data_IF_159550419183
#
_entry.id   IF_159550419183
#
_cell.length_a   1.000
_cell.length_b   1.000
_cell.length_c   1.000
_cell.angle_alpha   90.00
_cell.angle_beta   90.00
_cell.angle_gamma   90.00
#
_symmetry.space_group_name_H-M   'P 1'
#
loop_
_entity.id
_entity.type
_entity.pdbx_description
1 polymer ?
#
# COMPACT_ATOMS: atom_id res chain seq x y z
N UNK A 1 3.16 -6.08 24.48
CA UNK A 1 2.98 -6.52 23.29
C UNK A 1 2.36 -7.89 23.02
N UNK A 2 1.58 -8.39 23.62
CA UNK A 2 1.21 -9.56 23.81
C UNK A 2 0.41 -9.95 22.73
N UNK A 3 1.28 -11.77 22.21
CA UNK A 3 0.63 -11.97 20.96
C UNK A 3 1.34 -11.80 19.89
N UNK A 4 2.49 -11.10 19.85
CA UNK A 4 3.48 -10.18 19.11
C UNK A 4 5.02 -11.54 18.51
N UNK A 5 5.09 -11.68 17.80
CA UNK A 5 6.24 -12.80 18.18
C UNK A 5 7.54 -12.12 17.66
N UNK A 6 8.89 -12.87 17.50
CA UNK A 6 10.10 -11.37 17.73
C UNK A 6 10.17 -11.18 15.71
N UNK A 7 9.90 -11.98 15.21
CA UNK A 7 9.79 -11.83 13.42
C UNK A 7 9.15 -10.67 13.24
N UNK A 8 7.93 -10.24 13.86
CA UNK A 8 6.72 -9.51 13.64
C UNK A 8 7.08 -8.16 14.58
N UNK A 9 7.95 -8.14 15.59
CA UNK A 9 8.58 -6.96 16.07
C UNK A 9 9.76 -6.47 14.67
N UNK A 10 10.66 -6.84 14.95
CA UNK A 10 11.40 -6.89 13.25
C UNK A 10 10.58 -5.74 12.40
N UNK A 11 9.58 -6.51 11.83
CA UNK A 11 8.70 -5.69 10.94
C UNK A 11 8.03 -4.19 11.40
N UNK A 12 7.56 -4.25 12.50
CA UNK A 12 6.98 -3.06 12.98
C UNK A 12 8.27 -2.35 13.50
N UNK A 13 9.76 -2.62 13.37
CA UNK A 13 10.53 -1.70 13.79
C UNK A 13 10.96 -1.22 12.01
N UNK A 14 10.59 -1.71 11.08
CA UNK A 14 10.80 -1.31 9.93
C UNK A 14 9.85 -0.62 9.51
N UNK A 15 8.42 -0.69 9.96
CA UNK A 15 7.57 0.57 9.70
C UNK A 15 7.64 1.75 10.55
N UNK A 16 8.49 1.18 11.54
CA UNK A 16 8.82 2.60 12.38
C UNK A 16 10.03 3.62 11.79
N UNK A 17 10.98 3.23 11.41
CA UNK A 17 11.84 3.55 10.12
C UNK A 17 10.77 4.25 8.91
N UNK A 18 9.76 3.67 8.17
CA UNK A 18 9.10 4.42 7.74
C UNK A 18 8.55 5.62 7.67
N UNK A 19 8.02 6.23 9.22
CA UNK A 19 6.72 6.29 9.36
C UNK A 19 8.09 7.49 9.33
N UNK A 20 9.04 7.38 10.28
CA UNK A 20 10.20 8.26 10.10
C UNK A 20 10.97 9.05 8.82
N UNK A 21 11.23 8.07 8.10
CA UNK A 21 12.09 8.55 6.56
C UNK A 21 11.25 8.43 5.41
N UNK A 22 9.85 8.30 5.03
CA UNK A 22 9.39 7.63 4.03
C UNK A 22 8.04 8.11 3.95
N UNK A 23 7.31 8.62 5.39
CA UNK A 23 5.66 9.23 5.35
C UNK A 23 5.89 10.47 5.02
N UNK A 24 7.08 11.56 4.41
CA UNK A 24 6.80 13.02 4.05
C UNK A 24 5.67 13.09 2.84
N UNK A 25 5.33 11.91 2.09
CA UNK A 25 4.40 12.10 0.53
C UNK A 25 2.78 12.16 1.57
N UNK A 26 2.57 11.13 2.95
CA UNK A 26 1.71 10.91 3.42
C UNK A 26 0.81 12.07 4.23
N UNK A 27 2.25 12.87 4.93
CA UNK A 27 1.49 14.34 5.97
C UNK A 27 1.59 14.76 4.60
N UNK A 28 1.95 15.71 3.98
CA UNK A 28 1.77 16.55 2.66
C UNK A 28 -0.11 16.20 2.30
N UNK A 29 -0.10 14.80 1.63
CA UNK A 29 -1.33 14.63 1.34
C UNK A 29 -2.94 14.73 2.44
N UNK A 30 -2.34 14.30 4.14
CA UNK A 30 -3.01 14.27 4.85
C UNK A 30 -3.64 15.98 4.87
N UNK A 31 -2.44 17.16 5.30
CA UNK A 31 -2.39 18.28 5.68
C UNK A 31 -2.38 19.29 4.60
N UNK A 32 -1.96 19.36 3.37
CA UNK A 32 -2.18 20.06 2.80
C UNK A 32 -2.19 19.76 0.97
N UNK A 33 -3.55 18.97 1.10
CA UNK A 33 -3.86 18.26 0.09
C UNK A 33 -3.50 19.31 -1.55
N UNK A 34 -4.65 19.99 -1.03
CA UNK A 34 -4.87 21.54 -2.45
C UNK A 34 -3.13 22.22 -2.79
N UNK A 35 -2.30 22.26 -1.61
CA UNK A 35 -1.23 23.31 -2.16
C UNK A 35 -0.56 22.28 -2.91
N UNK A 36 -0.06 21.23 -3.07
CA UNK A 36 0.68 20.48 -3.54
C UNK A 36 0.04 19.49 -5.24
N UNK A 37 -1.38 19.77 -5.15
CA UNK A 37 -2.44 19.64 -6.03
C UNK A 37 -1.89 20.50 -7.37
N UNK A 38 -2.05 21.74 -6.57
CA UNK A 38 -1.79 22.95 -8.06
C UNK A 38 -0.17 22.57 -9.07
N UNK A 39 0.94 21.96 -7.94
CA UNK A 39 2.13 22.11 -8.58
C UNK A 39 1.69 20.69 -9.75
N UNK A 40 1.10 19.67 -8.65
CA UNK A 40 1.19 18.39 -9.73
C UNK A 40 0.45 17.88 -10.52
N UNK A 41 -0.70 19.21 -10.79
CA UNK A 41 -1.54 19.20 -12.04
C UNK A 41 -0.93 20.30 -12.99
N UNK A 42 0.14 20.75 -12.69
CA UNK A 42 0.38 22.07 -13.88
C UNK A 42 2.35 21.35 -14.58
N UNK A 43 2.28 20.28 -13.77
CA UNK A 43 3.82 19.87 -14.33
C UNK A 43 3.74 18.34 -14.24
N UNK A 44 3.95 17.89 -15.97
CA UNK A 44 3.65 16.15 -16.07
C UNK A 44 5.50 15.30 -15.30
N UNK A 45 6.14 16.65 -15.43
CA UNK A 45 7.16 15.67 -14.94
C UNK A 45 7.30 15.56 -13.29
N UNK A 46 6.99 16.69 -12.89
CA UNK A 46 6.65 16.84 -11.08
C UNK A 46 5.78 15.66 -10.52
N UNK A 47 4.52 15.54 -11.34
CA UNK A 47 3.70 14.13 -11.10
C UNK A 47 4.31 12.70 -11.67
N UNK A 48 4.92 12.82 -12.31
CA UNK A 48 6.23 11.60 -12.99
C UNK A 48 6.95 11.33 -11.56
N UNK A 49 7.55 12.53 -11.12
CA UNK A 49 8.45 12.13 -9.86
C UNK A 49 7.48 11.88 -9.16
N UNK A 50 6.42 12.35 -8.78
CA UNK A 50 6.10 12.07 -7.45
C UNK A 50 5.43 10.75 -7.13
N UNK A 51 5.10 9.73 -8.50
CA UNK A 51 4.38 8.94 -8.33
C UNK A 51 5.76 7.65 -8.67
N UNK A 52 6.35 8.16 -9.93
CA UNK A 52 7.93 6.94 -9.75
C UNK A 52 8.79 6.69 -8.51
N UNK A 53 8.69 7.47 -7.80
CA UNK A 53 9.95 7.57 -6.47
C UNK A 53 8.68 6.71 -5.76
N UNK A 54 7.35 6.48 -6.01
CA UNK A 54 7.13 5.44 -5.03
C UNK A 54 7.07 3.98 -5.83
N UNK A 55 6.98 3.50 -6.35
CA UNK A 55 7.39 2.25 -8.04
C UNK A 55 8.76 1.79 -7.08
N UNK A 56 9.39 3.23 -7.04
CA UNK A 56 10.84 2.76 -7.12
C UNK A 56 11.21 1.87 -5.51
N UNK A 57 10.48 3.17 -4.03
CA UNK A 57 10.74 2.79 -2.77
C UNK A 57 10.11 1.54 -2.70
N UNK A 58 8.79 1.12 -2.84
CA UNK A 58 7.88 -0.12 -2.05
C UNK A 58 7.78 -1.36 -3.29
N UNK A 59 8.64 -1.35 -4.03
CA UNK A 59 8.43 -2.36 -4.90
C UNK A 59 9.52 -3.54 -4.22
N UNK A 60 9.56 -4.77 -4.86
CA UNK A 60 10.19 -5.78 -4.25
C UNK A 60 12.14 -5.21 -4.81
N UNK A 61 12.99 -5.77 -3.53
CA UNK A 61 14.04 -4.96 -3.50
C UNK A 61 15.26 -5.73 -4.42
N UNK A 62 15.10 -5.26 -5.66
CA UNK A 62 16.38 -5.94 -6.58
C UNK A 62 16.82 -4.43 -6.64
N UNK A 63 18.05 -4.02 -5.94
CA UNK A 63 18.42 -2.81 -5.99
C UNK A 63 19.03 -1.98 -7.52
N UNK A 64 18.51 -0.79 -7.56
CA UNK A 64 18.47 -0.05 -8.54
C UNK A 64 17.88 -0.56 -9.53
N UNK A 65 16.76 -1.40 -9.30
CA UNK A 65 16.34 -1.12 -11.09
C UNK A 65 14.32 -1.31 -10.34
N UNK A 66 13.64 -0.71 -11.43
CA UNK A 66 12.33 -0.54 -11.28
C UNK A 66 11.61 -2.08 -11.86
N UNK A 67 11.22 -2.65 -10.87
CA UNK A 67 10.41 -3.85 -11.35
C UNK A 67 8.93 -4.14 -12.32
N UNK A 68 8.51 -2.90 -11.90
CA UNK A 68 6.99 -2.56 -12.48
C UNK A 68 7.60 -2.40 -14.23
N UNK A 69 7.30 -2.37 -14.81
CA UNK A 69 8.06 -1.80 -16.56
C UNK A 69 7.14 -0.11 -16.24
N UNK A 70 8.53 0.69 -16.77
CA UNK A 70 8.17 1.91 -17.03
C UNK A 70 7.11 2.81 -17.59
N UNK A 71 6.34 1.55 -18.84
CA UNK A 71 5.65 1.38 -20.05
C UNK A 71 4.27 1.26 -18.57
N UNK A 72 4.35 0.64 -17.99
CA UNK A 72 2.87 0.44 -16.82
C UNK A 72 3.25 1.35 -15.63
N UNK A 73 4.55 1.86 -15.58
CA UNK A 73 4.25 2.98 -14.37
C UNK A 73 4.18 4.49 -15.00
N UNK A 74 3.88 4.79 -16.69
CA UNK A 74 4.08 5.69 -17.36
C UNK A 74 2.91 5.79 -17.64
N UNK A 75 2.02 4.67 -17.98
CA UNK A 75 0.64 4.53 -18.24
C UNK A 75 -0.25 4.93 -16.79
N UNK A 76 0.05 4.81 -15.87
CA UNK A 76 -0.72 5.03 -14.49
C UNK A 76 -0.10 6.51 -14.15
N UNK A 77 0.82 7.10 -14.53
CA UNK A 77 1.01 8.65 -14.56
C UNK A 77 0.15 9.17 -15.77
N UNK A 78 -0.01 8.50 -16.67
CA UNK A 78 -0.78 9.57 -17.84
C UNK A 78 -2.02 9.24 -17.35
N UNK A 79 -2.50 8.51 -16.66
CA UNK A 79 -3.97 8.38 -16.40
C UNK A 79 -4.51 9.80 -15.25
N UNK A 80 -3.61 9.61 -14.23
CA UNK A 80 -3.67 10.69 -13.60
C UNK A 80 -3.79 12.23 -13.86
N UNK A 81 -3.03 12.27 -15.06
CA UNK A 81 -2.46 13.70 -15.99
C UNK A 81 -3.19 14.05 -16.81
N UNK A 82 -4.35 13.17 -17.18
CA UNK A 82 -5.09 13.18 -18.39
C UNK A 82 -6.77 13.72 -17.53
N UNK A 83 -6.68 12.48 -16.97
CA UNK A 83 -8.37 12.97 -16.14
C UNK A 83 -7.72 14.22 -15.05
N UNK A 84 -6.65 14.69 -14.93
CA UNK A 84 -6.49 15.92 -13.85
C UNK A 84 -7.12 15.10 -12.31
N UNK A 85 -6.39 13.95 -11.47
CA UNK A 85 -7.49 13.13 -10.71
C UNK A 85 -5.99 13.50 -9.43
N UNK A 86 -4.92 14.01 -9.63
CA UNK A 86 -3.84 13.80 -8.74
C UNK A 86 -4.62 14.42 -7.44
N UNK A 87 -4.96 15.58 -7.66
CA UNK A 87 -4.92 16.25 -6.37
C UNK A 87 -6.84 15.34 -5.56
N UNK A 88 -7.40 15.44 -6.26
CA UNK A 88 -8.62 14.31 -5.43
C UNK A 88 -8.30 13.40 -4.87
N UNK A 89 -7.46 12.70 -5.94
CA UNK A 89 -6.54 11.36 -4.99
C UNK A 89 -6.24 11.80 -3.87
N UNK A 90 -5.31 12.52 -3.08
CA UNK A 90 -4.87 13.41 -2.50
C UNK A 90 -5.84 14.05 -0.88
N UNK A 91 -6.77 14.02 -1.39
CA UNK A 91 -8.17 14.23 -0.45
C UNK A 91 -8.35 13.30 0.03
N UNK A 92 -8.70 12.23 -0.59
CA UNK A 92 -8.70 10.93 0.55
C UNK A 92 -7.82 10.91 1.58
N UNK A 93 -6.34 11.13 1.48
CA UNK A 93 -5.54 11.32 3.06
C UNK A 93 -6.12 11.91 3.71
N UNK A 94 -6.61 13.12 3.31
CA UNK A 94 -7.12 14.11 4.62
C UNK A 94 -8.43 14.38 5.16
N UNK A 95 -9.14 13.19 4.10
CA UNK A 95 -10.37 12.76 4.77
C UNK A 95 -10.33 11.78 5.50
N UNK A 96 -9.76 10.65 5.03
CA UNK A 96 -9.38 9.40 6.04
C UNK A 96 -8.61 10.10 7.45
N UNK A 97 -7.54 10.69 7.55
CA UNK A 97 -6.80 11.50 8.92
C UNK A 97 -8.23 11.98 9.68
N UNK A 98 -9.00 12.20 9.43
CA UNK A 98 -10.46 13.38 9.80
C UNK A 98 -11.30 12.02 10.36
N UNK A 99 -11.49 11.37 9.63
CA UNK A 99 -12.89 10.12 10.43
C UNK A 99 -11.69 9.39 10.96
N UNK A 100 -10.99 8.79 10.88
CA UNK A 100 -10.22 7.87 11.44
C UNK A 100 -10.81 6.70 11.28
N UNK A 101 -9.90 5.40 11.94
CA UNK A 101 -10.38 4.04 11.38
C UNK A 101 -11.70 3.94 12.45
N UNK A 102 -12.90 3.10 11.76
CA UNK A 102 -13.64 2.31 12.36
C UNK A 102 -13.24 1.41 13.48
N UNK A 103 -13.58 1.24 14.43
CA UNK A 103 -13.18 0.06 15.81
C UNK A 103 -14.47 -0.66 15.90
N UNK A 104 -15.39 -0.99 14.92
CA UNK A 104 -16.05 -2.40 14.58
C UNK A 104 -15.50 -3.56 14.01
N UNK A 105 -15.66 -4.42 14.50
CA UNK A 105 -15.22 -5.53 14.23
C UNK A 105 -15.74 -5.97 12.91
N UNK A 106 -15.23 -6.50 11.81
CA UNK A 106 -15.28 -6.52 10.27
C UNK A 106 -15.57 -8.19 10.22
N UNK A 107 -17.02 -8.74 10.21
CA UNK A 107 -17.77 -9.72 9.94
C UNK A 107 -17.41 -10.63 9.07
N UNK A 108 -17.57 -10.08 7.89
CA UNK A 108 -17.11 -10.24 6.95
C UNK A 108 -15.82 -11.26 6.94
N UNK A 109 -16.24 -12.33 6.20
CA UNK A 109 -14.61 -13.27 6.35
C UNK A 109 -13.17 -12.93 5.23
N UNK A 110 -12.48 -12.62 6.18
CA UNK A 110 -11.22 -11.81 5.08
C UNK A 110 -9.96 -12.55 5.31
N UNK A 111 -9.13 -12.36 3.97
CA UNK A 111 -7.94 -13.16 3.67
C UNK A 111 -7.21 -12.26 3.47
N UNK A 112 -5.65 -12.18 3.95
CA UNK A 112 -4.54 -11.25 3.81
C UNK A 112 -3.59 -12.19 3.19
N UNK A 113 -3.07 -12.08 2.54
CA UNK A 113 -1.82 -11.86 1.17
C UNK A 113 -0.83 -11.15 1.74
N UNK A 114 -0.19 -11.09 2.27
CA UNK A 114 1.13 -10.57 2.87
C UNK A 114 2.70 -10.40 2.68
N UNK A 115 3.11 -9.52 1.36
CA UNK A 115 4.51 -9.33 0.79
C UNK A 115 5.37 -9.19 1.80
N UNK A 116 6.40 -9.02 1.67
CA UNK A 116 7.69 -9.74 2.39
C UNK A 116 8.09 -7.67 2.69
N UNK A 117 8.09 -7.11 1.55
CA UNK A 117 8.26 -5.87 1.13
C UNK A 117 7.16 -5.24 1.41
N UNK A 118 6.12 -5.13 1.75
CA UNK A 118 5.14 -4.05 2.36
C UNK A 118 5.61 -3.29 2.96
N UNK A 119 4.91 -2.06 2.93
CA UNK A 119 5.25 -1.17 3.92
C UNK A 119 5.03 -1.42 5.19
N UNK A 120 4.08 -1.49 5.47
CA UNK A 120 3.06 -2.32 6.99
C UNK A 120 2.96 -3.57 6.69
N UNK A 121 3.33 -4.21 7.96
CA UNK A 121 2.70 -5.81 8.43
C UNK A 121 2.75 -5.91 9.31
N UNK A 122 0.82 -6.37 9.72
CA UNK A 122 0.58 -6.00 11.41
C UNK A 122 1.13 -7.16 11.59
N UNK A 123 1.03 -7.62 13.07
CA UNK A 123 1.36 -8.91 13.45
C UNK A 123 -0.15 -9.75 13.26
N UNK A 124 -0.47 -10.37 13.42
CA UNK A 124 -1.26 -11.68 13.22
C UNK A 124 -2.30 -11.41 14.32
N UNK A 125 -2.19 -11.56 15.22
CA UNK A 125 -2.77 -10.87 16.57
C UNK A 125 -3.69 -10.01 16.33
N UNK A 126 -3.21 -8.70 16.21
CA UNK A 126 -4.18 -7.45 15.82
C UNK A 126 -4.87 -7.82 14.55
N UNK A 127 -4.60 -8.51 13.41
CA UNK A 127 -5.36 -8.66 12.40
C UNK A 127 -6.65 -9.25 12.94
N UNK A 128 -6.67 -10.19 13.82
CA UNK A 128 -7.59 -11.11 14.24
C UNK A 128 -8.64 -10.40 15.34
N UNK A 129 -8.29 -9.48 15.83
CA UNK A 129 -8.86 -8.50 16.47
C UNK A 129 -10.02 -7.76 15.79
N UNK A 130 -9.65 -7.69 14.71
CA UNK A 130 -10.21 -6.36 13.58
C UNK A 130 -11.02 -7.10 13.15
N UNK A 131 -10.40 -8.52 12.23
CA UNK A 131 -11.45 -8.96 11.09
C UNK A 131 -11.57 -10.60 11.27
N UNK A 132 -12.35 -10.72 11.14
CA UNK A 132 -12.77 -12.49 10.59
C UNK A 132 -12.19 -12.61 9.69
N UNK A 133 -10.96 -13.48 10.54
CA UNK A 133 -9.74 -13.98 9.62
C UNK A 133 -9.57 -15.50 9.23
N UNK A 134 -9.85 -16.01 7.75
CA UNK A 134 -10.26 -16.78 7.54
C UNK A 134 -8.56 -17.28 6.52
N UNK A 135 -7.88 -16.22 6.08
CA UNK A 135 -6.99 -16.67 5.08
C UNK A 135 -5.68 -15.68 5.58
N UNK A 136 -4.33 -16.38 6.11
CA UNK A 136 -3.03 -15.80 6.07
C UNK A 136 -2.29 -15.72 5.69
N UNK A 137 -1.56 -15.82 4.32
CA UNK A 137 -0.07 -16.24 3.88
C UNK A 137 0.60 -15.22 3.39
N UNK A 138 2.04 -16.01 3.25
CA UNK A 138 3.24 -14.68 3.26
C UNK A 138 4.04 -15.03 1.56
N UNK A 139 4.02 -14.13 1.35
CA UNK A 139 4.75 -14.29 -0.12
C UNK A 139 5.71 -13.47 -0.52
N UNK A 140 6.81 -13.20 -1.11
CA UNK A 140 7.51 -12.23 -1.91
C UNK A 140 7.13 -11.72 -2.80
N UNK A 141 7.43 -10.54 -2.31
CA UNK A 141 6.90 -9.07 -3.24
C UNK A 141 6.89 -7.91 -2.43
N UNK A 142 6.52 -6.90 -3.22
CA UNK A 142 6.21 -5.59 -2.51
C UNK A 142 4.73 -4.96 -2.60
N UNK A 143 4.92 -3.37 -2.22
CA UNK A 143 3.50 -2.71 -2.09
C UNK A 143 2.66 -2.84 -3.11
N UNK A 144 2.99 -2.79 -4.81
CA UNK A 144 2.50 -3.03 -6.36
C UNK A 144 2.24 -4.70 -6.24
N UNK A 145 1.60 -5.67 -5.49
CA UNK A 145 1.75 -7.02 -5.84
C UNK A 145 1.14 -7.28 -6.87
N UNK A 146 0.06 -6.43 -7.47
CA UNK A 146 -0.59 -6.96 -8.54
C UNK A 146 0.27 -6.98 -9.84
N UNK A 147 1.01 -5.95 -9.47
CA UNK A 147 2.14 -5.79 -11.29
C UNK A 147 3.33 -6.41 -10.75
N UNK A 148 3.88 -6.45 -9.74
CA UNK A 148 5.20 -6.82 -9.26
C UNK A 148 4.97 -8.65 -9.12
N UNK A 149 3.36 -9.35 -8.88
CA UNK A 149 3.77 -10.69 -8.88
C UNK A 149 2.23 -11.09 -9.21
N UNK A 150 1.76 -10.28 -10.24
CA UNK A 150 0.43 -11.22 -11.02
C UNK A 150 -0.20 -12.27 -10.65
N UNK A 151 0.50 -13.24 -11.05
CA UNK A 151 0.18 -14.54 -10.87
C UNK A 151 0.21 -15.34 -9.39
N UNK A 152 1.10 -15.05 -8.51
CA UNK A 152 1.02 -15.11 -7.05
C UNK A 152 -0.23 -14.78 -6.34
N UNK A 153 -0.17 -13.30 -6.59
CA UNK A 153 -1.90 -12.72 -5.93
C UNK A 153 -2.83 -13.49 -6.68
N UNK A 154 -2.95 -13.92 -7.97
CA UNK A 154 -3.85 -14.47 -8.36
C UNK A 154 -4.41 -15.54 -8.31
N UNK A 155 -3.48 -16.55 -7.63
CA UNK A 155 -3.13 -18.06 -6.99
C UNK A 155 -3.26 -17.87 -6.06
N UNK A 156 -2.89 -16.90 -5.02
CA UNK A 156 -3.86 -16.58 -3.74
C UNK A 156 -5.36 -16.04 -3.34
N UNK A 157 -5.62 -15.50 -4.19
CA UNK A 157 -6.88 -15.06 -4.53
C UNK A 157 -8.03 -16.11 -4.80
N UNK A 158 -7.66 -17.44 -5.48
CA UNK A 158 -8.31 -18.26 -5.83
C UNK A 158 -8.17 -19.42 -4.55
N UNK A 159 -7.21 -19.52 -4.01
CA UNK A 159 -7.38 -20.42 -2.49
C UNK A 159 -7.88 -19.82 -1.37
N UNK A 160 -8.21 -18.04 -1.27
CA UNK A 160 -8.93 -17.86 -0.26
C UNK A 160 -10.46 -18.06 -0.64
N UNK A 161 -10.92 -17.93 -2.04
CA UNK A 161 -12.68 -18.07 -2.75
C UNK A 161 -12.83 -19.43 -2.21
N UNK A 162 -12.12 -20.81 -2.51
CA UNK A 162 -12.09 -22.00 -2.39
C UNK A 162 -12.50 -22.13 -0.97
N UNK A 163 -11.80 -21.51 -0.13
CA UNK A 163 -12.07 -21.51 1.67
C UNK A 163 -13.39 -21.19 2.20
N UNK A 164 -13.79 -20.11 1.50
CA UNK A 164 -15.36 -19.59 1.97
C UNK A 164 -16.28 -20.52 1.34
N UNK A 165 -16.15 -21.59 0.55
CA UNK A 165 -17.05 -22.46 0.42
C UNK A 165 -18.27 -22.11 -0.18
N UNK A 166 -18.07 -20.96 -1.43
CA UNK A 166 -19.34 -20.37 -1.89
C UNK A 166 -19.05 -21.58 -3.48
#
# INVERSE_FOLDING_TARGET
MEGVTDQEKVLLGRYAKYLELGSGYFEIQRTKPQTLGYSLNDSPVGLAGWIIEKFHSWTDDEKDKLIVSLEDVLSIVSLYWFSESITSSMRLYNENGREGFSKSKVEVPTGCALFKNEIMLPPKAWAEEIYNLVHWEHYDGGHFAALEKPETLEKDIRLFVQKLKI
#
